data_IF_717431881665
#
_entry.id   IF_717431881665
#
_cell.length_a   1.000
_cell.length_b   1.000
_cell.length_c   1.000
_cell.angle_alpha   90.00
_cell.angle_beta   90.00
_cell.angle_gamma   90.00
#
_symmetry.space_group_name_H-M   'P 1'
#
loop_
_entity.id
_entity.type
_entity.pdbx_description
1 polymer ?
#
# COMPACT_ATOMS: atom_id res chain seq x y z
N UNK A 1 -22.35 -17.23 1.46
CA UNK A 1 -23.14 -16.09 0.28
C UNK A 1 -21.98 -15.60 0.31
N UNK A 2 -21.02 -15.69 -1.27
CA UNK A 2 -20.10 -14.90 -1.78
C UNK A 2 -19.95 -13.74 -1.33
N UNK A 3 -18.83 -13.08 -0.84
CA UNK A 3 -18.91 -11.22 0.20
C UNK A 3 -18.44 -10.90 -1.43
N UNK A 4 -18.08 -10.92 -3.00
CA UNK A 4 -18.00 -10.36 -3.92
C UNK A 4 -19.48 -10.40 -4.83
N UNK A 5 -20.72 -11.11 -4.65
CA UNK A 5 -21.80 -10.93 -4.61
C UNK A 5 -22.43 -10.31 -4.05
N UNK A 6 -22.26 -10.26 -2.92
CA UNK A 6 -23.02 -9.79 -1.55
C UNK A 6 -22.72 -8.03 -1.52
N UNK A 7 -21.32 -7.79 -2.05
CA UNK A 7 -21.06 -5.95 -2.24
C UNK A 7 -21.29 -5.65 -3.81
N UNK A 8 -21.92 -6.71 -4.75
CA UNK A 8 -21.72 -6.55 -5.89
C UNK A 8 -20.09 -6.03 -6.22
N UNK A 9 -19.10 -6.70 -5.91
CA UNK A 9 -17.48 -5.91 -5.81
C UNK A 9 -17.33 -6.78 -7.90
N UNK A 10 -16.23 -5.85 -8.44
CA UNK A 10 -15.77 -5.83 -9.68
C UNK A 10 -14.37 -7.18 -9.69
N UNK A 11 -14.43 -7.85 -8.78
CA UNK A 11 -13.11 -8.99 -8.50
C UNK A 11 -13.73 -10.24 -9.08
N UNK A 12 -12.35 -10.37 -10.17
CA UNK A 12 -13.06 -12.21 -10.37
C UNK A 12 -13.03 -13.30 -9.25
N UNK A 13 -14.33 -14.08 -9.26
CA UNK A 13 -14.53 -14.99 -8.43
C UNK A 13 -12.94 -16.03 -8.35
N UNK A 14 -13.09 -16.34 -6.70
CA UNK A 14 -11.57 -17.32 -6.68
C UNK A 14 -11.81 -18.55 -6.85
N UNK A 15 -10.96 -19.30 -8.08
CA UNK A 15 -11.31 -20.15 -8.11
C UNK A 15 -11.73 -21.29 -6.83
N UNK A 16 -13.07 -22.01 -7.32
CA UNK A 16 -13.02 -23.01 -6.28
C UNK A 16 -12.02 -24.12 -6.50
N UNK A 17 -11.72 -24.61 -5.01
CA UNK A 17 -10.68 -25.90 -5.22
C UNK A 17 -11.62 -26.93 -5.26
N UNK A 18 -10.84 -27.70 -6.47
CA UNK A 18 -11.35 -29.49 -6.38
C UNK A 18 -10.41 -30.05 -5.19
N UNK A 19 -11.19 -31.68 -5.46
CA UNK A 19 -10.51 -32.55 -4.76
C UNK A 19 -8.97 -32.90 -4.91
N UNK A 20 -8.43 -32.41 -5.42
CA UNK A 20 -7.05 -32.54 -6.55
C UNK A 20 -6.28 -31.38 -5.19
N UNK A 21 -6.81 -30.12 -5.45
CA UNK A 21 -6.37 -28.87 -4.77
C UNK A 21 -6.33 -29.07 -3.37
N UNK A 22 -6.33 -30.43 -2.88
CA UNK A 22 -6.43 -30.39 -1.01
C UNK A 22 -5.54 -31.18 -1.43
N UNK A 23 -4.97 -32.28 -2.00
CA UNK A 23 -3.83 -33.06 -2.20
C UNK A 23 -3.07 -32.52 -1.42
N UNK A 24 -1.96 -33.54 -0.32
CA UNK A 24 -0.42 -32.79 -0.27
C UNK A 24 0.17 -32.82 -1.75
N UNK A 25 0.57 -33.46 -2.85
CA UNK A 25 0.99 -33.19 -3.87
C UNK A 25 0.94 -31.92 -4.04
N UNK A 26 -0.08 -31.31 -3.95
CA UNK A 26 -0.67 -30.37 -5.16
C UNK A 26 -0.61 -29.07 -3.54
N UNK A 27 -0.72 -29.42 -2.50
CA UNK A 27 -0.47 -28.13 -1.38
C UNK A 27 0.96 -28.62 -0.87
N UNK A 28 1.98 -28.69 -2.02
CA UNK A 28 3.33 -29.04 -0.97
C UNK A 28 4.19 -27.57 -0.74
N UNK A 29 3.77 -27.05 -1.09
CA UNK A 29 4.27 -25.54 -1.46
C UNK A 29 3.95 -25.00 -0.01
N UNK A 30 2.43 -24.63 0.23
CA UNK A 30 1.77 -24.52 1.36
C UNK A 30 2.04 -25.12 2.89
N UNK A 31 2.34 -26.24 2.81
CA UNK A 31 3.09 -27.45 3.14
C UNK A 31 4.11 -27.27 4.07
N UNK A 32 5.35 -26.93 2.98
CA UNK A 32 6.58 -26.47 3.32
C UNK A 32 6.63 -25.18 3.61
N UNK A 33 6.15 -24.63 3.30
CA UNK A 33 6.01 -22.78 4.22
C UNK A 33 5.02 -22.93 5.67
N UNK A 34 4.31 -23.60 5.55
CA UNK A 34 3.51 -24.06 7.36
C UNK A 34 4.72 -24.87 8.03
N UNK A 35 5.40 -25.43 7.71
CA UNK A 35 6.67 -26.16 8.58
C UNK A 35 8.11 -25.48 8.65
N UNK A 36 8.43 -24.56 7.68
CA UNK A 36 9.35 -23.83 7.50
C UNK A 36 9.02 -22.41 9.11
N UNK A 37 7.64 -22.17 9.11
CA UNK A 37 7.36 -20.62 9.60
C UNK A 37 7.05 -21.49 11.08
N UNK A 38 6.78 -23.39 11.79
CA UNK A 38 6.70 -23.73 12.39
C UNK A 38 8.43 -23.59 13.11
N UNK A 39 9.49 -23.58 12.42
CA UNK A 39 10.46 -24.19 12.67
C UNK A 39 11.31 -22.49 13.03
N UNK A 40 10.84 -21.36 12.33
CA UNK A 40 11.39 -19.67 12.72
C UNK A 40 10.67 -19.84 14.01
N UNK A 41 9.89 -20.72 14.72
CA UNK A 41 9.01 -20.51 16.13
C UNK A 41 9.99 -20.93 17.25
N UNK A 42 11.12 -22.03 16.71
CA UNK A 42 11.95 -21.94 17.59
C UNK A 42 13.22 -21.19 17.83
N UNK A 43 13.57 -20.52 16.68
CA UNK A 43 14.75 -19.31 16.16
C UNK A 43 14.22 -17.85 16.95
N UNK A 44 13.26 -18.16 16.67
CA UNK A 44 12.23 -16.47 17.96
C UNK A 44 12.31 -16.78 19.11
N UNK A 45 12.23 -18.46 19.84
CA UNK A 45 11.85 -18.63 21.23
C UNK A 45 13.32 -17.94 21.69
N UNK A 46 14.42 -18.57 20.66
CA UNK A 46 15.81 -18.52 21.50
C UNK A 46 16.16 -17.36 21.80
N UNK A 47 15.56 -16.30 20.77
CA UNK A 47 16.53 -15.34 20.29
C UNK A 47 15.68 -13.96 21.02
N UNK A 48 14.00 -13.89 20.88
CA UNK A 48 13.02 -13.04 21.20
C UNK A 48 12.90 -12.18 19.75
N UNK A 49 13.93 -12.27 19.22
CA UNK A 49 14.15 -11.20 17.91
C UNK A 49 13.09 -12.06 16.86
N UNK A 50 12.07 -11.16 16.40
CA UNK A 50 10.84 -11.73 15.49
C UNK A 50 11.30 -10.90 14.09
N UNK A 51 11.88 -9.97 13.91
CA UNK A 51 12.90 -9.07 12.95
C UNK A 51 13.68 -8.18 13.57
N UNK A 52 15.16 -8.88 13.07
CA UNK A 52 16.07 -8.13 13.00
C UNK A 52 15.93 -6.64 12.64
N UNK A 53 16.00 -5.42 13.45
CA UNK A 53 16.02 -3.85 12.63
C UNK A 53 17.07 -3.29 13.30
N UNK A 54 18.24 -3.34 12.06
CA UNK A 54 19.16 -2.54 12.71
C UNK A 54 18.97 -1.05 12.88
N UNK A 55 19.93 -0.96 14.19
CA UNK A 55 19.86 0.82 14.71
C UNK A 55 19.76 1.68 13.75
N UNK A 56 20.77 1.65 12.50
CA UNK A 56 20.63 2.62 11.04
C UNK A 56 20.34 2.38 10.19
N UNK A 57 19.16 2.02 9.91
CA UNK A 57 18.27 2.33 8.26
C UNK A 57 19.15 2.99 7.05
N UNK A 58 19.93 2.39 6.31
CA UNK A 58 20.64 3.08 5.47
C UNK A 58 19.22 3.63 4.18
N UNK A 59 18.94 4.98 3.64
CA UNK A 59 18.22 5.43 2.99
C UNK A 59 18.25 4.33 1.52
N UNK A 60 17.05 4.17 1.18
CA UNK A 60 17.08 3.24 -0.20
C UNK A 60 17.81 3.36 -1.27
N UNK A 61 18.56 3.22 -2.02
CA UNK A 61 19.41 3.95 -3.58
C UNK A 61 18.02 4.38 -4.29
N UNK A 62 18.14 5.22 -5.38
CA UNK A 62 17.09 5.71 -6.11
C UNK A 62 17.51 4.77 -7.61
N UNK A 63 17.49 3.31 -7.77
CA UNK A 63 17.37 3.07 -8.99
C UNK A 63 16.60 2.61 -9.65
N UNK A 64 15.94 3.68 -10.63
CA UNK A 64 14.90 3.76 -11.54
C UNK A 64 14.95 3.04 -12.43
N UNK A 65 13.95 2.34 -13.05
CA UNK A 65 13.72 1.47 -13.72
C UNK A 65 13.86 2.62 -15.21
N UNK A 66 14.28 1.92 -16.02
CA UNK A 66 14.97 2.67 -17.82
C UNK A 66 13.24 3.13 -18.27
N UNK A 67 12.14 2.28 -18.16
CA UNK A 67 10.73 2.66 -18.98
C UNK A 67 9.95 3.57 -17.64
N UNK A 68 9.55 4.33 -18.10
CA UNK A 68 7.87 4.50 -17.13
C UNK A 68 6.63 3.82 -17.11
N UNK A 69 6.62 2.39 -17.44
CA UNK A 69 5.96 1.71 -17.41
C UNK A 69 5.36 0.72 -16.59
N UNK A 70 3.84 1.22 -15.74
CA UNK A 70 3.94 0.77 -14.57
C UNK A 70 2.50 -0.31 -13.94
N UNK A 71 2.55 -1.68 -13.60
CA UNK A 71 2.09 -2.54 -13.64
C UNK A 71 1.15 -3.12 -14.76
N UNK A 72 2.04 -2.77 -16.04
CA UNK A 72 1.49 -2.90 -17.38
C UNK A 72 0.35 -2.24 -17.75
N UNK A 73 0.64 -0.89 -17.41
CA UNK A 73 -0.17 0.19 -18.41
C UNK A 73 0.89 1.29 -18.46
N UNK A 74 0.34 2.10 -19.58
CA UNK A 74 1.47 3.09 -20.07
C UNK A 74 0.75 5.16 -20.18
N UNK A 75 1.93 5.52 -20.27
CA UNK A 75 0.62 7.03 -20.87
C UNK A 75 -0.53 6.92 -21.59
N UNK A 76 0.22 6.21 -22.90
CA UNK A 76 -1.01 6.29 -23.57
C UNK A 76 -2.27 5.56 -23.31
N UNK A 77 -2.25 4.53 -22.73
CA UNK A 77 -2.99 3.32 -22.34
C UNK A 77 -3.06 2.85 -20.46
N UNK A 78 -3.06 4.17 -19.63
CA UNK A 78 -3.34 4.54 -18.38
C UNK A 78 -4.58 3.55 -17.84
N UNK A 79 -4.67 3.35 -16.58
CA UNK A 79 -5.74 2.82 -15.87
C UNK A 79 -6.88 3.36 -15.49
N UNK A 80 -7.71 2.99 -15.15
CA UNK A 80 -8.97 3.94 -14.92
C UNK A 80 -9.05 3.72 -13.76
N UNK A 81 -10.25 4.19 -12.81
CA UNK A 81 -11.05 3.96 -11.42
C UNK A 81 -11.18 2.50 -11.39
N UNK A 82 -11.81 2.08 -11.98
CA UNK A 82 -12.55 0.90 -11.87
C UNK A 82 -11.42 -0.73 -11.73
N UNK A 83 -9.92 -0.24 -12.24
CA UNK A 83 -8.99 -0.73 -11.93
C UNK A 83 -8.34 -0.86 -10.38
N UNK A 84 -8.78 0.36 -9.91
CA UNK A 84 -8.25 0.56 -8.18
C UNK A 84 -9.29 0.23 -7.13
N UNK A 85 -10.34 0.04 -7.75
CA UNK A 85 -11.77 -0.43 -7.05
C UNK A 85 -12.10 0.67 -6.29
N UNK A 86 -11.82 1.63 -6.75
CA UNK A 86 -12.02 2.92 -5.52
C UNK A 86 -13.73 3.21 -5.40
N UNK A 87 -14.55 2.37 -6.35
CA UNK A 87 -16.15 2.45 -5.74
C UNK A 87 -16.86 1.52 -4.69
N UNK A 88 -15.62 0.98 -4.08
CA UNK A 88 -15.46 0.22 -2.97
C UNK A 88 -16.05 1.27 -1.78
N UNK A 89 -14.94 2.23 -1.23
CA UNK A 89 -15.32 3.49 -0.76
C UNK A 89 -16.71 4.24 -0.30
N UNK A 90 -17.16 4.14 -1.55
CA UNK A 90 -18.56 4.50 -1.95
C UNK A 90 -20.02 3.83 -1.07
N UNK A 91 -19.46 2.99 -1.67
CA UNK A 91 -20.32 1.42 -0.41
C UNK A 91 -20.49 1.34 0.76
N UNK A 92 -19.04 1.82 1.64
CA UNK A 92 -18.84 1.63 2.95
C UNK A 92 -20.03 2.31 4.03
N UNK A 93 -21.11 1.93 4.31
CA UNK A 93 -21.68 2.10 5.44
C UNK A 93 -21.06 1.91 6.59
N UNK A 94 -19.91 2.89 7.28
CA UNK A 94 -19.14 2.28 8.36
C UNK A 94 -19.96 2.77 9.68
N UNK A 95 -21.30 3.77 9.38
CA UNK A 95 -21.67 4.05 11.05
C UNK A 95 -20.54 4.78 11.61
N UNK A 96 -19.37 5.15 11.47
CA UNK A 96 -18.15 6.00 12.10
C UNK A 96 -17.66 6.89 11.07
N UNK A 97 -17.56 7.98 11.63
CA UNK A 97 -16.45 8.89 10.93
C UNK A 97 -15.18 8.37 10.32
N UNK A 98 -15.13 8.54 9.19
CA UNK A 98 -14.30 8.13 7.75
C UNK A 98 -13.00 9.35 7.88
N UNK A 99 -12.00 8.37 7.48
CA UNK A 99 -10.58 9.73 7.10
C UNK A 99 -10.36 9.24 6.11
N UNK A 100 -10.17 9.85 5.21
CA UNK A 100 -8.96 9.00 3.62
C UNK A 100 -7.98 9.67 3.56
N UNK A 101 -7.20 9.26 3.28
CA UNK A 101 -5.52 9.51 3.32
C UNK A 101 -4.46 9.26 2.48
N UNK A 102 -4.22 9.82 0.97
CA UNK A 102 -3.36 9.15 0.47
C UNK A 102 -1.91 9.23 1.12
N UNK A 103 -1.13 8.84 1.62
CA UNK A 103 -0.05 8.30 2.95
C UNK A 103 1.15 9.55 1.92
N UNK A 104 1.87 10.00 3.09
CA UNK A 104 3.43 10.40 2.16
C UNK A 104 3.89 9.15 2.17
N UNK A 105 4.54 9.73 0.93
CA UNK A 105 5.91 9.19 -0.32
C UNK A 105 7.25 9.59 -0.41
N UNK A 106 8.29 9.00 -0.49
CA UNK A 106 9.39 9.96 -0.81
C UNK A 106 9.13 10.45 -2.26
N UNK A 107 9.39 11.79 -2.34
CA UNK A 107 9.71 12.49 -3.61
C UNK A 107 10.64 12.83 -4.00
N UNK A 108 11.26 12.15 -5.30
CA UNK A 108 12.57 12.58 -5.71
C UNK A 108 12.61 13.73 -6.81
N UNK A 109 13.59 14.20 -7.39
CA UNK A 109 14.16 15.33 -8.10
C UNK A 109 14.73 14.65 -9.56
N UNK A 110 14.00 13.54 -9.79
CA UNK A 110 14.16 12.72 -10.99
C UNK A 110 13.14 13.32 -11.60
N UNK A 111 13.23 13.68 -13.32
CA UNK A 111 12.00 14.45 -13.72
C UNK A 111 10.84 13.05 -14.39
N UNK A 112 11.24 11.66 -14.22
CA UNK A 112 10.32 10.72 -14.61
C UNK A 112 9.65 9.85 -13.41
N UNK A 113 10.24 9.98 -12.49
CA UNK A 113 10.05 8.98 -11.38
C UNK A 113 10.08 9.82 -10.00
N UNK A 114 8.89 10.01 -9.35
CA UNK A 114 8.66 10.02 -7.73
C UNK A 114 9.51 9.13 -6.79
N UNK A 115 9.45 8.06 -6.96
CA UNK A 115 10.58 6.65 -6.36
C UNK A 115 10.37 5.67 -7.22
N UNK A 116 10.79 4.46 -6.56
CA UNK A 116 11.09 3.56 -7.14
C UNK A 116 10.23 2.73 -7.61
N UNK A 117 8.88 2.95 -7.01
CA UNK A 117 7.47 2.44 -7.11
C UNK A 117 6.64 3.07 -8.15
N UNK A 118 6.75 4.79 -8.09
CA UNK A 118 5.79 5.18 -9.18
C UNK A 118 6.23 5.76 -9.95
N UNK A 119 6.31 5.80 -11.07
CA UNK A 119 6.42 6.67 -12.12
C UNK A 119 6.08 8.14 -12.09
N UNK A 120 6.21 9.57 -12.50
CA UNK A 120 5.47 10.59 -12.36
C UNK A 120 4.24 10.27 -12.73
N UNK A 121 4.08 10.12 -13.73
CA UNK A 121 2.87 9.82 -14.59
C UNK A 121 1.33 9.27 -13.97
N UNK A 122 2.17 7.70 -13.60
CA UNK A 122 1.22 7.25 -12.70
C UNK A 122 0.93 7.68 -11.55
N UNK A 123 1.39 7.68 -10.71
CA UNK A 123 0.96 8.53 -9.22
C UNK A 123 0.22 9.85 -9.69
N UNK A 124 0.59 10.71 -10.49
CA UNK A 124 -0.36 11.99 -10.78
C UNK A 124 -1.83 11.44 -11.27
N UNK A 125 -1.61 10.66 -12.26
CA UNK A 125 -3.39 10.45 -12.52
C UNK A 125 -3.98 9.38 -11.66
N UNK A 126 -3.09 8.66 -10.82
CA UNK A 126 -3.90 7.97 -9.72
C UNK A 126 -4.25 9.10 -8.51
N UNK A 127 -3.50 10.08 -8.49
CA UNK A 127 -4.22 11.52 -7.71
C UNK A 127 -5.50 12.55 -8.25
N UNK A 128 -5.13 12.53 -9.42
CA UNK A 128 -6.08 12.80 -10.41
C UNK A 128 -7.89 11.85 -9.68
N UNK A 129 -7.67 10.52 -9.75
CA UNK A 129 -8.78 10.07 -10.19
C UNK A 129 -9.31 9.66 -8.29
N UNK A 130 -8.25 9.81 -7.64
CA UNK A 130 -8.53 10.10 -6.05
C UNK A 130 -9.19 11.47 -5.83
N UNK A 131 -9.33 12.53 -5.89
CA UNK A 131 -9.52 13.66 -5.92
C UNK A 131 -10.48 13.81 -6.99
N UNK A 132 -11.41 13.17 -8.21
CA UNK A 132 -12.37 13.34 -8.66
C UNK A 132 -13.71 12.73 -8.43
N UNK A 133 -12.69 11.43 -6.78
CA UNK A 133 -14.35 10.93 -5.95
C UNK A 133 -15.03 11.59 -5.44
N UNK A 134 -14.75 13.09 -5.20
CA UNK A 134 -15.52 13.90 -4.29
C UNK A 134 -15.50 13.74 -3.05
N UNK A 135 -14.64 12.69 -2.54
CA UNK A 135 -14.71 12.60 -0.78
C UNK A 135 -14.40 13.89 -0.44
N UNK A 136 -15.62 14.63 0.26
CA UNK A 136 -14.99 15.88 1.44
C UNK A 136 -13.88 15.23 3.16
N UNK A 137 -13.67 13.97 2.84
CA UNK A 137 -13.31 13.31 3.87
C UNK A 137 -11.49 13.01 3.68
N UNK A 138 -11.61 13.47 2.22
CA UNK A 138 -10.37 13.35 1.84
C UNK A 138 -9.18 14.00 1.81
N UNK A 139 -7.43 13.47 2.52
CA UNK A 139 -6.33 14.55 2.83
C UNK A 139 -5.44 13.76 1.41
N UNK A 140 -4.37 14.63 1.13
CA UNK A 140 -3.39 14.04 0.18
C UNK A 140 -2.17 14.75 0.97
N UNK A 141 -1.56 13.62 1.82
CA UNK A 141 -0.10 13.85 2.66
C UNK A 141 1.23 13.34 1.62
N UNK A 142 0.83 13.29 0.27
CA UNK A 142 1.60 12.55 -0.47
C UNK A 142 3.33 13.12 -0.65
N UNK A 143 3.53 14.48 -0.34
CA UNK A 143 4.79 15.42 -0.48
C UNK A 143 4.56 15.97 1.08
N UNK A 144 4.12 15.67 2.22
CA UNK A 144 3.71 16.48 3.02
C UNK A 144 4.69 16.02 4.30
N UNK A 145 6.06 15.44 3.90
CA UNK A 145 6.84 14.77 4.82
C UNK A 145 8.33 14.94 3.97
N UNK A 146 9.43 15.83 4.57
CA UNK A 146 10.47 15.92 3.10
C UNK A 146 11.54 14.69 3.34
N UNK A 147 11.82 14.34 2.10
CA UNK A 147 12.61 13.10 1.58
C UNK A 147 13.54 12.58 2.59
N UNK A 148 14.35 13.69 3.12
CA UNK A 148 15.30 12.89 4.15
C UNK A 148 14.93 12.50 5.69
N UNK A 149 13.48 11.90 5.76
CA UNK A 149 12.94 12.06 6.93
C UNK A 149 12.63 10.26 6.45
N UNK A 150 12.57 9.59 5.34
CA UNK A 150 12.15 8.01 4.71
C UNK A 150 13.78 7.35 4.12
N UNK A 151 13.44 5.95 4.67
CA UNK A 151 14.42 5.36 5.33
C UNK A 151 14.31 3.67 4.36
N UNK A 152 14.24 2.68 4.21
CA UNK A 152 14.67 1.60 3.00
C UNK A 152 13.64 1.22 2.63
N UNK A 153 12.43 2.00 2.15
CA UNK A 153 11.46 1.94 1.08
C UNK A 153 10.66 3.56 0.72
N UNK A 154 10.61 4.21 -0.14
CA UNK A 154 9.54 5.65 -0.47
C UNK A 154 8.28 5.14 0.48
N UNK A 155 8.14 4.36 1.09
CA UNK A 155 6.68 5.13 2.07
C UNK A 155 6.93 4.57 3.64
N UNK A 156 8.65 4.16 4.00
CA UNK A 156 8.64 3.74 5.34
C UNK A 156 9.97 5.42 6.12
N UNK A 157 9.22 5.86 7.05
CA UNK A 157 9.68 7.12 7.57
C UNK A 157 10.20 6.74 9.02
N UNK A 158 11.33 7.51 8.88
CA UNK A 158 12.34 7.31 10.55
C UNK A 158 11.59 8.11 11.75
N UNK A 159 11.77 7.94 12.93
CA UNK A 159 10.75 8.24 14.29
C UNK A 159 10.22 9.96 14.25
N UNK A 160 11.63 10.65 13.48
CA UNK A 160 11.44 12.37 13.39
C UNK A 160 9.96 12.69 12.05
N UNK A 161 10.08 11.89 10.63
CA UNK A 161 9.06 12.03 9.80
C UNK A 161 7.55 11.52 10.31
N UNK A 162 7.74 10.32 11.25
CA UNK A 162 6.66 10.07 12.04
C UNK A 162 6.58 11.02 12.96
N UNK A 163 6.95 11.42 13.38
CA UNK A 163 6.52 12.55 13.85
C UNK A 163 5.69 13.75 13.95
N UNK A 164 6.33 14.01 12.56
CA UNK A 164 5.66 14.77 11.61
C UNK A 164 4.19 14.84 10.89
N UNK A 165 3.87 13.58 10.89
CA UNK A 165 2.61 12.81 10.30
C UNK A 165 1.67 12.34 11.27
N UNK A 166 1.96 12.00 12.50
CA UNK A 166 1.16 12.34 13.47
C UNK A 166 1.04 13.84 14.04
N UNK A 167 1.59 14.54 13.64
CA UNK A 167 1.21 16.00 14.13
C UNK A 167 0.41 16.52 12.94
N UNK A 168 0.55 16.13 11.72
CA UNK A 168 -0.47 16.65 10.60
C UNK A 168 -1.55 16.17 10.60
N UNK A 169 -1.97 14.71 10.95
CA UNK A 169 -2.69 13.86 10.93
C UNK A 169 -3.82 14.48 12.44
N UNK A 170 -3.49 14.80 13.28
CA UNK A 170 -3.80 15.44 14.73
C UNK A 170 -4.34 16.60 14.30
N UNK A 171 -3.78 17.55 13.47
CA UNK A 171 -4.43 18.70 13.21
C UNK A 171 -5.61 18.72 12.21
N UNK A 172 -5.53 17.52 11.54
CA UNK A 172 -6.12 17.34 10.54
C UNK A 172 -7.73 16.59 11.41
N UNK A 173 -7.82 15.62 12.14
CA UNK A 173 -8.96 15.58 12.99
C UNK A 173 -9.13 16.13 13.94
N UNK A 174 -8.57 17.02 14.19
CA UNK A 174 -9.45 17.95 15.62
C UNK A 174 -10.11 18.84 14.53
N UNK A 175 -9.70 19.42 13.10
CA UNK A 175 -10.42 20.34 12.74
C UNK A 175 -11.84 19.73 11.88
N UNK A 176 -12.03 18.71 11.82
CA UNK A 176 -12.96 17.50 11.59
C UNK A 176 -13.93 17.12 12.74
N UNK A 177 -13.97 17.34 14.07
CA UNK A 177 -14.42 16.78 15.25
C UNK A 177 -15.08 18.64 15.60
N UNK A 178 -14.75 19.36 15.00
CA UNK A 178 -15.57 20.88 15.62
C UNK A 178 -16.56 20.87 14.50
#
# INVERSE_FOLDING_TARGET
MDLIERYNLNLPLPKQPNIMDHTIIIQRRELANWLRLQTYGFAWAATQIDQYIPDLIPPQPLNFNETTDWEGFTVDSPFEAADLSLDLFNRLELGIPLLIVNEPMFISDDPQHYNIFYPRWAYDHYRQLLSAQGWTNYIDLSNSIPPQFFTDSPVHLNPQGITMLRDILMSELLQRLD
#
